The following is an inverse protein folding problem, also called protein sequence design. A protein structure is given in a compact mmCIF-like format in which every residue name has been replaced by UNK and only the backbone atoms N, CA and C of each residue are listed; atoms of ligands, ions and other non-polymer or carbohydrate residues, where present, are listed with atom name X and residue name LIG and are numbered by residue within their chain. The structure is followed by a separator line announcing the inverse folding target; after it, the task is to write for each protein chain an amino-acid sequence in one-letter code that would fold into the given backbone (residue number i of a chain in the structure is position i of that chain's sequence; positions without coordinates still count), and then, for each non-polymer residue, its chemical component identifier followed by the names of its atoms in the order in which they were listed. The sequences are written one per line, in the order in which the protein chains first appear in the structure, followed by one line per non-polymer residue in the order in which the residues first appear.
data_IF_484275700662
#
_entry.id   IF_484275700662
#
_cell.length_a   1.000
_cell.length_b   1.000
_cell.length_c   1.000
_cell.angle_alpha   90.00
_cell.angle_beta   90.00
_cell.angle_gamma   90.00
#
_symmetry.space_group_name_H-M   'P 1'
#
loop_
_entity.id
_entity.type
_entity.pdbx_description
1 polymer ?
#
# COMPACT_ATOMS: atom_id res chain seq x y z
N UNK A 1 11.58 -53.91 5.51
CA UNK A 1 12.63 -53.10 5.13
C UNK A 1 12.03 -51.64 4.79
N UNK A 2 11.76 -50.92 5.97
CA UNK A 2 10.72 -49.54 6.40
C UNK A 2 12.10 -48.38 5.75
N UNK A 3 12.15 -47.60 4.32
CA UNK A 3 12.86 -47.20 3.53
C UNK A 3 12.48 -45.32 4.64
N UNK A 4 12.96 -45.09 5.32
CA UNK A 4 12.77 -43.57 5.58
C UNK A 4 13.43 -42.82 4.75
N UNK A 5 12.88 -42.21 3.98
CA UNK A 5 12.79 -40.68 3.28
C UNK A 5 13.00 -39.96 4.18
N UNK A 6 14.11 -39.78 4.73
CA UNK A 6 14.57 -38.72 5.23
C UNK A 6 15.17 -37.33 4.43
N UNK A 7 13.73 -36.72 4.35
CA UNK A 7 14.05 -35.22 3.89
C UNK A 7 14.91 -34.56 4.35
N UNK A 8 16.05 -34.23 3.96
CA UNK A 8 16.60 -33.38 4.76
C UNK A 8 15.88 -32.03 4.23
N UNK A 9 15.48 -31.02 5.05
CA UNK A 9 14.95 -29.88 4.78
C UNK A 9 15.95 -29.00 5.40
N UNK A 10 16.38 -28.35 3.98
CA UNK A 10 17.86 -27.68 4.01
C UNK A 10 17.23 -26.14 4.71
N UNK A 11 17.66 -26.07 5.54
CA UNK A 11 17.55 -24.34 6.33
C UNK A 11 18.36 -23.52 5.77
N UNK A 12 17.37 -22.67 5.48
CA UNK A 12 17.88 -21.73 4.79
C UNK A 12 18.22 -20.40 5.35
N UNK A 13 18.80 -19.54 5.71
CA UNK A 13 18.68 -18.23 6.47
C UNK A 13 17.54 -17.03 6.60
N UNK A 14 17.19 -16.84 7.34
CA UNK A 14 15.64 -15.80 7.27
C UNK A 14 15.95 -14.73 6.33
N UNK A 15 15.15 -14.12 5.87
CA UNK A 15 15.18 -12.71 5.51
C UNK A 15 14.87 -11.87 6.81
N UNK A 16 15.30 -10.73 6.50
CA UNK A 16 15.28 -9.63 7.41
C UNK A 16 13.81 -8.97 6.98
N UNK A 17 13.07 -8.82 8.59
CA UNK A 17 12.28 -7.71 8.81
C UNK A 17 11.76 -6.81 7.70
N UNK A 18 13.05 -5.95 7.64
CA UNK A 18 13.25 -4.45 6.62
C UNK A 18 12.88 -5.73 5.15
N UNK A 19 13.10 -6.27 4.34
CA UNK A 19 12.86 -7.26 3.38
C UNK A 19 11.83 -7.14 3.11
N UNK A 20 10.83 -8.15 4.25
CA UNK A 20 9.56 -8.34 4.37
C UNK A 20 8.34 -7.71 4.44
N UNK A 21 8.54 -5.80 4.98
CA UNK A 21 8.55 -4.56 4.54
C UNK A 21 8.24 -4.55 3.75
N UNK A 22 9.47 -4.22 2.76
CA UNK A 22 9.48 -3.74 1.70
C UNK A 22 8.62 -4.94 0.58
N UNK A 23 8.37 -5.80 0.93
CA UNK A 23 7.68 -7.05 -0.05
C UNK A 23 8.44 -7.86 -1.06
N UNK A 24 9.49 -7.56 -0.48
CA UNK A 24 10.95 -8.33 -1.55
C UNK A 24 10.68 -9.73 -0.71
N UNK A 25 10.49 -10.12 0.18
CA UNK A 25 10.85 -11.82 1.19
C UNK A 25 9.78 -12.00 1.43
N UNK A 26 9.66 -12.95 2.33
CA UNK A 26 8.67 -13.89 3.27
C UNK A 26 9.15 -14.51 4.07
N UNK A 27 9.04 -15.32 4.97
CA UNK A 27 9.05 -16.41 6.02
C UNK A 27 8.67 -17.49 5.82
N UNK A 28 8.98 -18.66 5.37
CA UNK A 28 8.30 -20.38 5.17
C UNK A 28 9.18 -21.07 5.84
N UNK A 29 8.52 -22.32 6.22
CA UNK A 29 8.57 -23.46 6.77
C UNK A 29 10.31 -23.80 6.09
N UNK A 30 11.56 -23.87 7.30
CA UNK A 30 12.92 -24.15 6.85
C UNK A 30 13.91 -22.73 7.21
N UNK A 31 13.24 -21.33 7.07
CA UNK A 31 13.71 -20.37 7.58
C UNK A 31 14.18 -20.70 8.90
N UNK A 32 15.34 -19.73 9.26
CA UNK A 32 15.96 -19.93 10.37
C UNK A 32 16.64 -18.44 11.07
N UNK A 33 16.48 -18.10 12.17
CA UNK A 33 17.10 -16.93 12.45
C UNK A 33 15.81 -15.76 12.87
N UNK A 34 16.73 -14.70 13.79
CA UNK A 34 16.18 -13.58 14.72
C UNK A 34 15.01 -12.93 13.64
N UNK A 35 14.51 -13.01 12.86
CA UNK A 35 13.59 -12.72 11.88
C UNK A 35 12.33 -13.59 12.16
N UNK A 36 12.42 -14.76 12.48
CA UNK A 36 11.53 -15.66 13.53
C UNK A 36 11.09 -15.34 14.37
N UNK A 37 12.52 -15.40 15.64
CA UNK A 37 11.84 -15.07 16.71
C UNK A 37 11.28 -13.46 17.14
N UNK A 38 11.22 -12.91 16.03
CA UNK A 38 10.72 -11.89 16.05
C UNK A 38 8.82 -11.48 15.81
N UNK A 39 8.81 -12.65 14.68
CA UNK A 39 7.03 -12.80 14.15
C UNK A 39 6.40 -13.87 15.32
N UNK A 40 7.12 -14.62 16.08
CA UNK A 40 6.74 -15.42 16.86
C UNK A 40 6.45 -14.70 18.27
N UNK A 41 7.10 -13.53 19.11
CA UNK A 41 7.00 -12.84 19.69
C UNK A 41 5.44 -11.91 19.18
N UNK A 42 5.61 -11.26 18.09
CA UNK A 42 4.23 -10.66 17.56
C UNK A 42 2.94 -11.54 17.73
N UNK A 43 3.03 -12.68 17.22
CA UNK A 43 1.79 -13.31 17.30
C UNK A 43 1.65 -13.77 18.92
N UNK A 44 2.42 -14.09 19.88
CA UNK A 44 2.21 -14.15 20.66
C UNK A 44 1.56 -12.77 21.18
N UNK A 45 2.13 -11.73 20.73
CA UNK A 45 1.59 -10.06 21.62
C UNK A 45 0.15 -10.03 20.98
N UNK A 46 -0.38 -10.76 19.71
CA UNK A 46 -1.93 -10.34 19.19
C UNK A 46 -2.61 -11.97 19.76
N UNK A 47 -1.97 -12.41 20.32
CA UNK A 47 -2.66 -14.06 21.09
C UNK A 47 -2.52 -15.10 20.75
N UNK A 48 -1.78 -15.28 19.47
CA UNK A 48 -1.40 -16.67 18.90
C UNK A 48 -0.35 -17.43 19.61
N UNK A 49 -0.59 -18.02 20.58
CA UNK A 49 0.24 -18.81 21.05
C UNK A 49 1.66 -19.49 20.60
N UNK A 50 2.60 -19.37 20.59
CA UNK A 50 3.83 -20.38 19.82
C UNK A 50 5.25 -20.20 20.33
N UNK A 51 6.13 -20.41 20.42
CA UNK A 51 7.33 -21.08 21.60
C UNK A 51 8.07 -19.94 20.96
N UNK A 52 8.57 -18.78 21.63
CA UNK A 52 8.79 -17.91 21.34
C UNK A 52 10.62 -17.63 21.51
N UNK A 53 11.37 -19.10 21.97
CA UNK A 53 12.47 -19.42 22.06
C UNK A 53 13.50 -20.44 20.75
N UNK A 54 12.49 -20.81 19.77
CA UNK A 54 12.74 -21.26 18.72
C UNK A 54 13.23 -20.14 17.48
N UNK A 55 14.33 -20.48 16.97
CA UNK A 55 14.58 -19.57 15.17
C UNK A 55 13.97 -20.13 13.79
N UNK A 56 13.75 -20.96 14.05
CA UNK A 56 13.42 -21.99 13.24
C UNK A 56 11.61 -21.93 12.62
N UNK A 57 11.48 -21.66 11.73
CA UNK A 57 9.65 -21.36 11.08
C UNK A 57 9.88 -22.61 10.58
N UNK A 58 8.80 -23.37 11.86
CA UNK A 58 8.99 -24.64 11.89
C UNK A 58 7.23 -25.49 11.38
N UNK A 59 6.99 -26.49 10.81
CA UNK A 59 5.58 -26.36 10.35
C UNK A 59 4.24 -25.79 11.56
N UNK A 60 4.68 -26.08 12.55
CA UNK A 60 3.72 -25.47 13.78
C UNK A 60 3.57 -24.24 13.73
N UNK A 61 4.82 -23.44 13.81
CA UNK A 61 4.41 -21.92 13.15
C UNK A 61 3.54 -21.57 12.11
N UNK A 62 4.09 -22.11 10.97
CA UNK A 62 3.08 -22.07 9.66
C UNK A 62 1.27 -22.77 9.98
N UNK A 63 0.87 -22.96 10.92
CA UNK A 63 -0.02 -23.37 10.75
C UNK A 63 -0.46 -22.35 12.20
N UNK A 64 0.15 -21.94 12.77
CA UNK A 64 -0.17 -20.93 13.94
C UNK A 64 -0.40 -19.07 12.74
N UNK A 65 0.34 -18.82 11.96
CA UNK A 65 0.19 -17.98 10.78
C UNK A 65 -0.47 -18.18 10.06
N UNK A 66 -1.23 -19.40 9.53
CA UNK A 66 -2.41 -19.42 8.91
C UNK A 66 -3.55 -19.25 9.79
N UNK A 67 -3.80 -19.48 10.69
CA UNK A 67 -5.21 -19.43 11.87
C UNK A 67 -4.57 -17.83 11.77
N UNK A 68 -3.95 -16.79 11.98
CA UNK A 68 -3.66 -15.83 12.52
C UNK A 68 -4.20 -15.07 11.08
N UNK A 69 -3.63 -15.23 9.64
CA UNK A 69 -4.10 -15.02 8.64
C UNK A 69 -5.61 -14.70 8.64
N UNK A 70 -5.94 -15.79 8.42
CA UNK A 70 -7.98 -16.37 8.46
C UNK A 70 -8.43 -15.11 9.50
N UNK A 71 -7.86 -15.06 10.65
CA UNK A 71 -8.90 -14.41 11.41
C UNK A 71 -8.62 -13.08 10.87
N UNK A 72 -7.32 -12.24 10.38
CA UNK A 72 -7.84 -11.01 9.96
C UNK A 72 -8.38 -10.84 8.51
N UNK A 73 -8.55 -12.01 7.79
CA UNK A 73 -8.81 -11.51 6.53
C UNK A 73 -7.97 -11.74 5.33
N UNK A 74 -6.66 -12.03 5.93
CA UNK A 74 -5.82 -12.20 5.22
C UNK A 74 -5.64 -13.74 4.21
N UNK A 75 -4.54 -13.91 2.96
CA UNK A 75 -4.28 -14.74 2.26
C UNK A 75 -3.98 -16.14 3.76
N UNK A 76 -4.64 -17.17 3.43
CA UNK A 76 -4.10 -17.67 4.88
C UNK A 76 -3.41 -18.94 4.32
N UNK A 77 -2.28 -18.84 3.62
CA UNK A 77 -1.15 -19.95 3.45
C UNK A 77 -0.23 -20.52 4.44
N UNK A 78 -0.30 -19.48 5.27
CA UNK A 78 1.07 -19.84 5.98
C UNK A 78 2.34 -19.17 5.64
N UNK A 79 2.32 -18.42 5.24
CA UNK A 79 3.47 -17.54 4.49
C UNK A 79 3.50 -16.18 5.53
N UNK A 80 4.57 -16.14 6.02
CA UNK A 80 4.61 -14.47 6.94
C UNK A 80 5.12 -13.43 5.99
N UNK A 81 4.61 -13.27 5.10
CA UNK A 81 4.87 -11.66 3.75
C UNK A 81 4.51 -10.60 4.41
N UNK A 82 4.71 -9.44 3.96
CA UNK A 82 4.51 -7.73 4.17
C UNK A 82 3.38 -7.79 4.45
N UNK A 83 2.23 -7.79 4.37
CA UNK A 83 0.64 -7.62 4.49
C UNK A 83 0.71 -8.56 5.88
N UNK A 84 0.77 -10.21 6.35
CA UNK A 84 0.89 -10.22 7.30
C UNK A 84 1.70 -9.94 8.89
N UNK A 85 3.33 -9.45 8.13
CA UNK A 85 3.93 -8.73 9.03
C UNK A 85 2.91 -7.08 9.74
N UNK A 86 2.67 -6.26 8.29
CA UNK A 86 1.92 -5.27 8.57
C UNK A 86 1.25 -4.94 9.60
N UNK A 87 0.06 -6.05 10.02
CA UNK A 87 -0.94 -6.27 10.63
C UNK A 87 -0.51 -6.91 12.25
N UNK A 88 0.59 -7.72 12.00
CA UNK A 88 1.46 -8.07 13.61
C UNK A 88 1.56 -7.21 14.33
N UNK A 89 2.17 -5.96 13.67
CA UNK A 89 3.26 -4.77 14.32
C UNK A 89 1.48 -3.72 13.98
N UNK A 90 0.90 -3.93 13.84
CA UNK A 90 -0.53 -3.16 14.04
C UNK A 90 -0.96 -3.07 15.73
N UNK A 91 -0.34 -2.04 16.21
CA UNK A 91 -1.01 -1.84 17.73
C UNK A 91 -2.09 -1.05 17.83
N UNK A 92 -2.57 -0.36 16.39
CA UNK A 92 -3.86 1.02 16.59
C UNK A 92 -4.89 -0.09 16.22
N UNK A 93 -6.41 0.74 16.99
CA UNK A 93 -7.53 0.10 16.54
C UNK A 93 -8.04 0.39 15.69
N UNK A 94 -8.53 -0.70 14.89
CA UNK A 94 -9.77 -0.77 13.33
C UNK A 94 -9.69 0.84 13.15
N UNK A 95 -10.66 1.49 14.54
CA UNK A 95 -11.74 2.43 14.29
C UNK A 95 -10.89 3.91 14.35
N UNK A 96 -9.35 3.37 14.74
CA UNK A 96 -8.88 5.13 15.00
C UNK A 96 -8.01 5.20 13.74
N UNK A 97 -8.63 6.38 12.82
CA UNK A 97 -8.22 6.64 11.24
C UNK A 97 -7.37 7.88 11.58
N UNK A 98 -7.46 9.05 12.63
CA UNK A 98 -6.98 9.99 12.92
C UNK A 98 -6.64 9.77 14.86
N UNK A 99 -5.35 10.34 14.67
CA UNK A 99 -4.55 10.83 16.24
C UNK A 99 -4.19 11.94 16.23
N UNK A 100 -5.04 12.23 17.35
CA UNK A 100 -5.44 13.50 17.97
C UNK A 100 -5.80 14.99 16.47
N UNK A 101 -6.40 13.93 15.69
CA UNK A 101 -7.26 15.23 14.68
C UNK A 101 -6.49 15.16 12.96
N UNK A 102 -4.68 14.40 13.77
CA UNK A 102 -3.92 13.95 12.12
C UNK A 102 -3.91 12.64 11.76
N UNK A 103 -4.33 12.06 10.39
CA UNK A 103 -4.57 11.24 9.49
C UNK A 103 -3.53 9.93 10.18
N UNK A 104 -3.63 9.26 10.88
CA UNK A 104 -2.46 8.41 11.00
C UNK A 104 -3.18 6.95 10.73
N UNK A 105 -2.80 6.62 8.85
CA UNK A 105 -3.77 5.11 8.81
C UNK A 105 -2.12 4.15 8.43
N UNK A 106 -2.56 3.08 9.30
CA UNK A 106 -1.00 2.27 9.57
C UNK A 106 -1.45 1.16 7.84
N UNK A 107 -0.48 0.36 8.04
CA UNK A 107 0.04 -0.56 7.15
C UNK A 107 -0.80 -1.86 7.45
N UNK A 108 -1.04 -2.18 8.44
CA UNK A 108 -1.95 -3.13 9.03
C UNK A 108 -3.30 -3.15 8.30
N UNK A 109 -3.70 -1.52 8.43
CA UNK A 109 -5.43 -1.62 7.69
C UNK A 109 -5.35 -1.60 6.35
N UNK A 110 -4.26 -1.19 5.82
CA UNK A 110 -4.51 -1.11 4.44
C UNK A 110 -4.27 -2.46 4.05
N UNK A 111 -3.82 -3.37 4.90
CA UNK A 111 -3.65 -4.52 4.77
C UNK A 111 -4.92 -5.32 4.57
N UNK A 112 -5.65 -5.07 5.76
CA UNK A 112 -6.85 -5.48 6.18
C UNK A 112 -7.95 -5.28 4.88
N UNK A 113 -7.99 -3.82 3.99
CA UNK A 113 -8.77 -3.04 3.01
C UNK A 113 -8.27 -4.13 1.83
N UNK A 114 -7.10 -5.00 1.53
CA UNK A 114 -6.38 -5.47 0.71
C UNK A 114 -5.55 -4.80 -0.49
N UNK A 115 -4.61 -3.54 0.20
CA UNK A 115 -3.94 -3.09 -0.26
C UNK A 115 -2.89 -3.98 -0.27
N UNK A 116 -1.77 -4.13 -1.94
CA UNK A 116 -0.88 -4.80 -1.96
C UNK A 116 0.33 -4.39 -2.02
N UNK A 117 1.73 -4.66 -2.40
CA UNK A 117 2.93 -4.80 -1.64
C UNK A 117 3.51 -2.75 -1.69
N UNK A 118 3.07 -2.54 -3.23
CA UNK A 118 3.31 -1.01 -3.20
C UNK A 118 3.19 -0.40 -2.14
N UNK A 119 2.07 0.22 -1.75
CA UNK A 119 1.28 0.75 -1.22
C UNK A 119 1.83 0.78 0.61
N UNK A 120 2.04 -0.77 1.10
CA UNK A 120 1.98 -1.15 1.79
C UNK A 120 3.87 -0.97 2.84
N UNK A 121 4.60 -0.38 1.81
CA UNK A 121 5.78 -0.21 2.20
C UNK A 121 5.94 1.48 3.02
N UNK A 122 6.65 1.28 4.10
CA UNK A 122 7.01 2.34 5.13
C UNK A 122 6.78 3.55 4.57
N UNK A 123 7.48 3.86 3.21
CA UNK A 123 7.80 5.37 2.85
C UNK A 123 6.34 5.87 1.93
N UNK A 124 5.83 4.26 2.01
CA UNK A 124 4.13 4.65 1.03
C UNK A 124 3.07 5.33 1.88
N UNK A 125 3.46 4.21 2.70
CA UNK A 125 2.37 4.89 3.98
C UNK A 125 2.77 6.13 5.24
N UNK A 126 4.29 6.77 4.80
CA UNK A 126 4.15 7.88 5.33
C UNK A 126 3.66 8.54 4.14
N UNK A 127 4.00 8.70 3.32
CA UNK A 127 3.99 9.87 2.22
C UNK A 127 2.11 10.08 1.46
N UNK A 128 1.11 8.94 1.75
CA UNK A 128 -0.19 8.29 1.81
C UNK A 128 -0.58 9.51 3.19
N UNK A 129 -0.10 9.43 4.61
CA UNK A 129 -0.19 10.00 5.37
C UNK A 129 -0.33 11.67 5.20
N UNK A 130 1.17 12.03 4.62
CA UNK A 130 1.36 13.26 4.55
C UNK A 130 0.35 13.94 3.43
N UNK A 131 0.18 13.15 2.39
CA UNK A 131 -1.04 13.80 1.41
C UNK A 131 -2.19 13.71 2.05
N UNK A 132 -2.52 12.91 2.40
CA UNK A 132 -4.05 12.88 3.26
C UNK A 132 -4.00 14.08 4.20
N UNK A 133 -3.50 14.60 5.45
CA UNK A 133 -3.21 15.68 6.02
C UNK A 133 -3.06 16.76 5.19
N UNK A 134 -2.15 16.80 4.16
CA UNK A 134 -1.69 18.38 3.19
C UNK A 134 -3.12 18.76 2.30
N UNK A 135 -3.68 17.32 2.10
CA UNK A 135 -4.77 17.55 1.15
C UNK A 135 -6.40 17.99 1.73
N UNK A 136 -6.47 17.52 2.90
CA UNK A 136 -7.99 18.34 3.72
C UNK A 136 -8.19 16.61 4.28
N UNK A 137 -7.98 15.71 3.51
CA UNK A 137 -8.51 14.66 3.53
C UNK A 137 -8.19 13.72 5.04
N UNK A 138 -9.03 14.98 5.81
CA UNK A 138 -8.99 14.71 7.09
C UNK A 138 -11.01 14.16 8.34
N UNK A 139 -11.18 13.60 7.40
CA UNK A 139 -11.99 12.76 8.10
C UNK A 139 -12.32 11.10 7.91
N UNK A 140 -12.85 10.71 9.16
CA UNK A 140 -13.03 9.05 8.56
C UNK A 140 -13.99 8.50 7.19
N UNK A 141 -15.08 9.86 6.43
CA UNK A 141 -15.58 9.50 5.36
C UNK A 141 -14.61 9.32 4.27
N UNK A 142 -13.76 10.80 4.42
CA UNK A 142 -12.95 11.54 2.99
C UNK A 142 -12.08 10.05 3.06
N UNK A 143 -11.20 9.72 3.91
CA UNK A 143 -10.25 8.50 4.11
C UNK A 143 -10.57 7.49 3.32
N UNK A 144 -12.17 6.77 3.89
CA UNK A 144 -12.53 5.68 3.07
C UNK A 144 -13.11 5.60 1.81
N UNK A 145 -13.56 7.11 1.45
CA UNK A 145 -13.61 7.15 -0.05
C UNK A 145 -12.02 7.13 -1.12
N UNK A 146 -11.44 8.24 -0.30
CA UNK A 146 -10.07 8.34 -1.01
C UNK A 146 -9.53 6.92 -1.72
N UNK A 147 -9.22 6.12 0.14
CA UNK A 147 -8.25 4.55 -0.02
C UNK A 147 -9.52 3.42 -1.02
N UNK A 148 -10.49 3.79 -1.17
CA UNK A 148 -11.40 2.95 -1.90
C UNK A 148 -10.94 3.35 -3.28
N UNK A 149 -10.91 4.46 -3.64
CA UNK A 149 -10.84 4.60 -4.98
C UNK A 149 -9.39 4.27 -5.83
N UNK A 150 -8.74 4.30 -4.48
CA UNK A 150 -7.17 4.04 -4.99
C UNK A 150 -6.62 2.70 -4.97
N UNK A 151 -7.33 1.84 -4.02
CA UNK A 151 -7.39 0.28 -4.12
C UNK A 151 -7.75 0.02 -5.59
N UNK A 152 -9.01 0.69 -6.23
CA UNK A 152 -9.51 0.08 -7.83
C UNK A 152 -7.93 0.93 -8.74
N UNK A 153 -8.05 1.86 -8.75
CA UNK A 153 -6.77 2.45 -9.80
C UNK A 153 -5.58 2.05 -9.79
N UNK A 154 -5.05 1.52 -8.51
CA UNK A 154 -4.21 0.61 -8.48
C UNK A 154 -3.93 -0.74 -8.54
N UNK A 155 -4.49 -1.34 -9.07
CA UNK A 155 -4.65 -2.74 -8.84
C UNK A 155 -4.60 -3.72 -7.27
N UNK A 156 -5.37 -3.19 -6.33
CA UNK A 156 -5.06 -3.15 -4.84
C UNK A 156 -4.00 -2.53 -4.10
N UNK A 157 -3.18 -2.00 -4.96
CA UNK A 157 -2.53 -1.35 -4.27
C UNK A 157 -0.68 -2.00 -5.07
N UNK A 158 -0.99 -2.56 -6.12
CA UNK A 158 0.36 -3.49 -6.52
C UNK A 158 0.99 -2.56 -7.56
N UNK A 159 0.39 -1.79 -7.88
CA UNK A 159 1.49 -1.05 -9.14
C UNK A 159 0.77 0.30 -8.70
N UNK A 160 1.52 1.51 -8.77
CA UNK A 160 1.38 2.92 -9.53
C UNK A 160 1.26 3.43 -10.87
N UNK A 161 1.40 2.61 -11.89
CA UNK A 161 1.83 3.21 -13.21
C UNK A 161 0.69 2.01 -14.09
N UNK A 162 0.14 2.32 -14.99
CA UNK A 162 -0.85 1.91 -15.70
C UNK A 162 0.28 1.00 -17.22
N UNK A 163 1.45 1.88 -17.10
CA UNK A 163 1.84 1.05 -18.18
C UNK A 163 3.82 1.62 -17.63
N UNK A 164 4.90 0.60 -18.05
CA UNK A 164 6.23 1.01 -17.68
C UNK A 164 6.59 1.46 -19.48
N UNK A 165 7.35 2.23 -18.78
CA UNK A 165 7.96 2.59 -20.25
C UNK A 165 9.21 1.88 -20.04
N UNK A 166 9.72 1.07 -21.74
CA UNK A 166 10.77 0.27 -21.67
C UNK A 166 11.33 0.87 -22.73
N UNK A 167 12.67 1.05 -22.53
CA UNK A 167 13.38 2.02 -23.99
C UNK A 167 13.44 1.12 -25.25
N UNK A 168 12.98 1.20 -26.53
CA UNK A 168 13.03 0.40 -27.60
C UNK A 168 11.81 -0.56 -27.72
N UNK A 169 10.69 -0.26 -27.01
CA UNK A 169 9.62 -1.18 -26.77
C UNK A 169 8.44 -0.38 -26.68
N UNK A 170 8.28 1.19 -26.05
CA UNK A 170 7.66 2.01 -26.25
C UNK A 170 6.31 2.33 -27.20
N UNK A 171 6.43 2.05 -28.08
CA UNK A 171 5.59 2.22 -29.25
C UNK A 171 4.84 1.05 -29.44
N UNK A 172 4.85 -0.15 -29.13
CA UNK A 172 3.65 -0.70 -29.05
C UNK A 172 2.89 -1.33 -28.10
N UNK A 173 2.95 -0.28 -26.81
CA UNK A 173 2.78 -0.54 -25.62
C UNK A 173 1.65 0.65 -25.40
N UNK A 174 2.07 1.99 -26.17
CA UNK A 174 0.96 2.83 -26.32
C UNK A 174 0.17 2.96 -27.39
N UNK A 175 -0.10 2.32 -28.14
CA UNK A 175 -0.30 2.68 -30.15
C UNK A 175 -2.12 2.33 -29.00
N UNK A 176 -2.66 1.94 -28.31
CA UNK A 176 -3.90 1.96 -28.63
C UNK A 176 -4.43 3.04 -26.64
N UNK A 177 -3.13 3.70 -26.80
CA UNK A 177 -3.73 4.63 -25.20
C UNK A 177 -3.72 5.84 -26.03
N UNK A 178 -5.04 6.39 -26.32
CA UNK A 178 -5.24 7.85 -26.03
C UNK A 178 -4.73 8.76 -25.59
N UNK A 179 -3.98 8.43 -24.59
CA UNK A 179 -3.25 9.79 -23.36
C UNK A 179 -2.28 9.21 -23.82
N UNK A 180 -1.34 8.54 -24.51
CA UNK A 180 -0.15 8.20 -24.43
C UNK A 180 0.74 9.38 -24.65
N UNK A 181 2.45 9.89 -24.27
CA UNK A 181 2.67 9.11 -22.97
C UNK A 181 2.30 9.16 -21.68
N UNK A 182 1.38 10.53 -21.63
CA UNK A 182 0.78 10.63 -20.31
C UNK A 182 -0.04 9.51 -19.54
N UNK A 183 0.12 8.40 -19.98
CA UNK A 183 -0.30 7.15 -19.23
C UNK A 183 -0.93 7.57 -17.45
N UNK A 184 -1.78 6.74 -16.77
CA UNK A 184 -2.13 6.52 -15.55
C UNK A 184 -0.78 6.33 -14.64
N UNK A 185 -0.70 7.43 -14.06
CA UNK A 185 0.57 7.47 -13.09
C UNK A 185 -0.12 8.12 -11.41
N UNK A 186 0.61 7.48 -10.18
CA UNK A 186 0.31 7.29 -9.04
C UNK A 186 -1.10 6.99 -8.46
N UNK A 187 -1.25 7.44 -7.31
CA UNK A 187 -2.49 6.46 -6.39
C UNK A 187 -3.58 6.77 -6.84
N UNK A 188 -4.01 7.61 -7.77
CA UNK A 188 -5.35 8.01 -8.19
C UNK A 188 -5.42 8.10 -10.33
N UNK A 189 -4.15 7.24 -10.46
CA UNK A 189 -3.49 7.21 -12.00
C UNK A 189 -4.02 8.46 -12.78
N UNK A 190 -3.41 9.71 -12.28
CA UNK A 190 -3.32 11.02 -13.43
C UNK A 190 -2.83 10.53 -14.57
N UNK A 191 -3.55 10.78 -15.57
CA UNK A 191 -3.19 10.71 -17.01
C UNK A 191 -3.90 12.02 -17.87
N UNK A 192 -3.21 12.15 -19.36
CA UNK A 192 -3.79 13.50 -20.25
C UNK A 192 -2.45 14.08 -20.02
N UNK A 193 -1.92 15.06 -20.94
CA UNK A 193 -0.93 15.83 -20.76
C UNK A 193 -0.99 17.09 -19.97
N UNK A 194 -2.92 17.37 -20.19
CA UNK A 194 -3.24 18.45 -20.03
C UNK A 194 -2.91 18.84 -18.15
N UNK A 195 -3.56 17.62 -17.41
CA UNK A 195 -3.56 17.05 -16.18
C UNK A 195 -1.78 17.19 -15.40
N UNK A 196 -1.20 16.58 -16.17
CA UNK A 196 0.05 16.40 -15.86
C UNK A 196 0.96 17.63 -15.49
N UNK A 197 0.47 18.90 -16.83
CA UNK A 197 1.21 20.19 -16.78
C UNK A 197 0.30 20.87 -15.53
N UNK A 198 -1.25 20.84 -15.71
CA UNK A 198 -1.50 21.18 -14.82
C UNK A 198 -0.88 21.32 -13.00
N UNK A 199 -0.90 19.96 -12.86
CA UNK A 199 -0.05 19.41 -11.49
C UNK A 199 1.08 19.81 -11.34
N UNK A 200 2.24 20.04 -12.46
CA UNK A 200 3.18 20.24 -13.04
C UNK A 200 3.47 22.26 -12.03
N UNK A 201 2.12 23.15 -12.46
CA UNK A 201 2.59 24.96 -12.08
C UNK A 201 1.62 24.46 -11.27
N UNK A 202 0.67 22.98 -10.40
CA UNK A 202 0.56 23.66 -8.87
C UNK A 202 1.89 23.16 -8.13
N UNK A 203 2.82 21.96 -8.43
CA UNK A 203 3.71 22.30 -7.90
C UNK A 203 4.86 23.37 -7.64
N UNK A 204 5.05 23.81 -8.95
CA UNK A 204 6.00 25.08 -8.89
C UNK A 204 5.24 26.16 -8.20
N UNK A 205 3.95 26.62 -8.80
CA UNK A 205 3.72 27.57 -8.17
C UNK A 205 2.94 27.73 -6.62
N UNK A 206 2.27 26.59 -6.44
CA UNK A 206 2.02 26.67 -4.78
C UNK A 206 2.76 26.02 -4.04
N UNK A 207 3.54 25.31 -4.24
CA UNK A 207 4.32 24.12 -3.44
C UNK A 207 5.72 24.76 -3.45
N UNK A 208 6.15 25.42 -4.28
CA UNK A 208 7.34 25.88 -4.56
C UNK A 208 8.47 24.74 -5.01
N UNK A 209 7.69 24.11 -5.70
CA UNK A 209 8.62 22.46 -6.19
C UNK A 209 8.55 22.89 -7.61
N UNK A 210 10.29 22.98 -8.21
CA UNK A 210 9.83 22.90 -9.70
C UNK A 210 10.66 21.85 -10.28
N UNK A 211 10.25 20.39 -10.30
CA UNK A 211 10.25 19.35 -11.15
C UNK A 211 9.91 19.52 -12.22
N UNK A 212 10.81 19.31 -13.42
CA UNK A 212 10.11 19.46 -15.27
C UNK A 212 10.03 17.98 -15.00
N UNK A 213 10.36 17.35 -14.67
CA UNK A 213 10.57 15.54 -15.19
C UNK A 213 8.82 15.22 -14.93
N UNK A 214 7.94 16.23 -14.18
CA UNK A 214 6.48 15.72 -13.92
C UNK A 214 6.33 15.94 -15.47
N UNK A 215 6.54 16.18 -16.36
CA UNK A 215 6.21 16.49 -17.60
C UNK A 215 7.39 16.08 -18.58
N UNK A 216 8.38 15.70 -18.43
CA UNK A 216 9.39 16.19 -19.80
C UNK A 216 10.66 15.36 -19.23
N UNK A 217 11.04 14.19 -19.61
CA UNK A 217 10.71 13.88 -21.49
C UNK A 217 9.42 13.51 -20.98
N UNK A 218 7.99 13.76 -21.45
CA UNK A 218 6.94 12.95 -21.95
C UNK A 218 6.65 11.48 -21.28
N UNK A 219 7.74 10.94 -22.09
CA UNK A 219 7.60 9.26 -22.24
C UNK A 219 7.83 8.67 -20.79
N UNK A 220 8.59 9.54 -19.45
CA UNK A 220 9.12 8.99 -18.40
C UNK A 220 7.96 9.59 -17.64
N UNK A 221 7.18 10.69 -17.67
CA UNK A 221 6.45 11.56 -16.63
C UNK A 221 5.55 10.68 -16.01
N UNK A 222 4.86 9.51 -15.92
CA UNK A 222 4.11 8.72 -15.48
C UNK A 222 5.02 8.01 -14.49
N UNK A 223 6.12 7.22 -14.87
CA UNK A 223 6.83 6.81 -13.87
C UNK A 223 7.46 7.34 -12.90
N UNK A 224 7.77 9.08 -13.20
CA UNK A 224 8.32 10.35 -12.57
C UNK A 224 7.29 10.46 -11.71
N UNK A 225 6.30 10.54 -11.83
CA UNK A 225 5.07 10.71 -11.10
C UNK A 225 5.02 9.76 -9.77
N UNK A 226 4.62 8.39 -10.17
CA UNK A 226 4.43 7.16 -9.88
C UNK A 226 5.32 6.67 -8.53
N UNK A 227 6.36 6.97 -8.98
CA UNK A 227 8.00 6.85 -8.28
C UNK A 227 8.09 7.97 -7.16
N UNK A 228 7.54 9.25 -7.59
CA UNK A 228 8.03 10.17 -6.87
C UNK A 228 6.93 11.24 -6.30
N UNK A 229 5.74 11.21 -6.23
CA UNK A 229 4.76 11.75 -6.18
C UNK A 229 3.20 11.25 -6.23
N UNK A 230 3.23 10.11 -6.09
CA UNK A 230 2.26 9.40 -6.65
C UNK A 230 1.18 9.32 -4.80
N UNK A 231 1.32 9.85 -3.96
CA UNK A 231 0.28 10.37 -2.78
C UNK A 231 -0.45 11.77 -3.76
N UNK A 232 0.75 12.48 -3.44
CA UNK A 232 0.97 13.82 -3.42
C UNK A 232 0.03 14.39 -4.80
N UNK A 233 -0.14 14.27 -6.38
CA UNK A 233 -0.82 13.81 -7.30
C UNK A 233 -2.17 13.64 -6.95
N UNK A 234 -2.17 12.53 -6.33
CA UNK A 234 -3.78 12.55 -6.12
C UNK A 234 -4.23 13.07 -4.81
N UNK A 235 -3.66 13.23 -3.65
CA UNK A 235 -4.16 14.59 -3.02
C UNK A 235 -4.82 16.01 -3.86
N UNK A 236 -3.62 16.15 -5.02
CA UNK A 236 -4.23 17.38 -5.26
C UNK A 236 -5.11 17.31 -6.24
N UNK A 237 -5.41 15.93 -7.29
CA UNK A 237 -6.35 15.97 -7.97
C UNK A 237 -7.74 16.02 -7.01
N UNK A 238 -7.95 15.05 -6.11
CA UNK A 238 -8.77 15.19 -5.04
C UNK A 238 -9.40 16.40 -4.58
N UNK A 239 -8.70 16.95 -3.57
CA UNK A 239 -8.78 18.55 -3.36
C UNK A 239 -9.02 19.84 -4.20
N UNK A 240 -7.75 20.06 -4.87
CA UNK A 240 -7.39 21.40 -5.67
C UNK A 240 -7.98 21.05 -7.00
N UNK A 241 -8.14 19.57 -7.78
CA UNK A 241 -8.68 19.49 -9.11
C UNK A 241 -10.32 19.31 -9.04
N UNK A 242 -10.51 18.72 -8.46
CA UNK A 242 -11.92 17.92 -8.07
C UNK A 242 -12.57 18.20 -7.90
N UNK A 243 -12.27 19.32 -6.33
CA UNK A 243 -13.04 19.52 -4.85
C UNK A 243 -14.47 18.41 -4.33
N UNK A 244 -13.12 16.96 -4.32
CA UNK A 244 -14.21 16.01 -3.84
C UNK A 244 -14.39 16.01 -2.38
N UNK A 245 -13.85 16.77 -1.84
CA UNK A 245 -13.52 16.82 -0.20
C UNK A 245 -15.04 17.62 0.15
N UNK A 246 -15.33 18.65 -0.45
CA UNK A 246 -16.53 19.74 -0.67
C UNK A 246 -17.84 18.80 -1.13
N UNK A 247 -17.74 18.22 -1.87
CA UNK A 247 -18.62 17.18 -2.59
C UNK A 247 -19.46 15.64 -1.64
N UNK A 248 -17.76 15.78 -0.77
CA UNK A 248 -18.32 14.35 0.22
C UNK A 248 -18.92 15.05 1.36
N UNK A 249 -18.16 15.57 1.84
CA UNK A 249 -19.13 16.43 2.88
C UNK A 249 -20.54 17.20 2.85
N UNK A 250 -21.14 17.88 1.46
CA UNK A 250 -22.39 17.73 1.00
C UNK A 250 -23.24 16.10 1.15
N UNK A 251 -22.74 15.37 0.05
CA UNK A 251 -23.58 14.07 0.26
C UNK A 251 -23.39 13.52 1.67
N UNK A 252 -22.80 13.38 2.21
CA UNK A 252 -23.42 13.22 3.78
C UNK A 252 -23.87 13.99 4.84
N UNK A 253 -24.04 15.08 4.74
CA UNK A 253 -25.35 15.69 5.17
C UNK A 253 -26.75 15.32 3.98
N UNK A 254 -27.30 15.34 3.04
CA UNK A 254 -27.65 15.53 2.30
C UNK A 254 -28.72 13.91 3.00
N UNK A 255 -27.52 12.71 3.59
CA UNK A 255 -27.99 11.02 4.11
C UNK A 255 -28.41 11.51 5.19
N UNK A 256 -27.87 12.50 5.90
CA UNK A 256 -28.33 12.48 7.52
C UNK A 256 -29.94 13.26 7.49
N UNK A 257 -30.19 13.98 6.49
CA UNK A 257 -31.58 14.73 6.43
C UNK A 257 -32.84 13.53 5.93
N UNK A 258 -32.72 12.37 4.68
CA UNK A 258 -33.61 11.47 5.11
C UNK A 258 -33.60 10.08 5.68
N UNK A 259 -32.89 10.43 6.81
CA UNK A 259 -33.33 9.90 7.96
C UNK A 259 -33.85 10.11 9.28
N UNK A 260 -34.72 11.32 8.86
CA UNK A 260 -35.00 11.99 9.59
C UNK A 260 -36.82 12.04 9.74
N UNK A 261 -37.47 11.21 8.05
CA UNK A 261 -38.67 11.05 8.12
C UNK A 261 -38.94 9.83 7.73
#
# INVERSE_FOLDING_TARGET
MSTDLNIKTTSSEAPSIYAIQQGSAYLKVGDVGESVLVCRELLNKKGYACDTTSETYDTTLKSVVAKFQKAFGLTSDGLLGQASLAVLQDEISDTDWLLDGVVNITAGKLARMGFGKEVLKPASVSALNEACNRYHITSKTKVRHFLAQGLVETDNGKTFTEYIYVPGKAKEKYTNCKYAPYCGGGFMQLTWEENYKAFYNYMKDTRKVSDAEIITPAEYATQHVAKNYAFESAGWYWDVFKDLNTKITQWTSLSADETVT
#
